data_IF_668757735393
#
_entry.id   IF_668757735393
#
_cell.length_a   1.000
_cell.length_b   1.000
_cell.length_c   1.000
_cell.angle_alpha   90.00
_cell.angle_beta   90.00
_cell.angle_gamma   90.00
#
_symmetry.space_group_name_H-M   'P 1'
#
loop_
_entity.id
_entity.type
_entity.pdbx_description
1 polymer ?
#
# COMPACT_ATOMS: atom_id res chain seq x y z
N UNK A 1 1.04 13.16 -17.55
CA UNK A 1 -0.35 12.63 -16.83
C UNK A 1 -0.20 11.59 -16.65
N UNK A 2 -0.25 10.73 -15.15
CA UNK A 2 -0.81 9.42 -15.07
C UNK A 2 -1.69 8.85 -14.68
N UNK A 3 -2.59 7.74 -15.33
CA UNK A 3 -3.44 7.01 -14.66
C UNK A 3 -3.85 6.30 -13.37
N UNK A 4 -4.43 7.14 -12.97
CA UNK A 4 -4.85 6.21 -11.53
C UNK A 4 -5.48 4.61 -11.74
N UNK A 5 -5.02 3.67 -11.04
CA UNK A 5 -5.65 2.81 -12.23
C UNK A 5 -4.84 1.19 -10.71
N UNK A 6 -5.42 0.24 -10.93
CA UNK A 6 -5.01 -0.99 -10.31
C UNK A 6 -3.92 -1.33 -11.15
N UNK A 7 -3.37 -1.30 -11.97
CA UNK A 7 -2.36 -1.22 -13.15
C UNK A 7 -0.79 -0.74 -12.61
N UNK A 8 -1.50 0.36 -12.28
CA UNK A 8 -0.36 1.85 -11.96
C UNK A 8 0.92 1.03 -11.32
N UNK A 9 0.79 0.23 -10.32
CA UNK A 9 1.72 -0.74 -9.86
C UNK A 9 3.14 -1.11 -10.47
N UNK A 10 2.14 -1.72 -11.60
CA UNK A 10 2.70 -2.72 -12.48
C UNK A 10 3.85 -1.57 -13.46
N UNK A 11 4.07 -0.12 -13.39
CA UNK A 11 5.08 0.66 -13.86
C UNK A 11 6.07 0.89 -12.75
N UNK A 12 6.04 0.32 -11.91
CA UNK A 12 7.18 0.84 -10.57
C UNK A 12 7.56 -0.58 -10.09
N UNK A 13 7.98 -1.43 -11.19
CA UNK A 13 8.34 -3.07 -10.68
C UNK A 13 9.76 -3.20 -11.86
N UNK A 14 10.11 -2.63 -11.94
CA UNK A 14 10.94 -2.42 -12.44
C UNK A 14 12.87 -2.61 -11.76
N UNK A 15 12.72 -2.32 -10.44
CA UNK A 15 13.30 -3.06 -9.47
C UNK A 15 13.47 -3.95 -8.95
N UNK A 16 14.39 -5.30 -9.11
CA UNK A 16 13.77 -6.61 -8.95
C UNK A 16 13.54 -7.14 -7.44
N UNK A 17 13.75 -5.97 -6.31
CA UNK A 17 13.57 -6.09 -5.13
C UNK A 17 12.03 -5.62 -4.37
N UNK A 18 11.40 -4.27 -5.23
CA UNK A 18 10.13 -4.34 -5.46
C UNK A 18 9.09 -5.30 -5.91
N UNK A 19 9.63 -5.80 -7.58
CA UNK A 19 8.88 -6.57 -8.44
C UNK A 19 8.97 -8.06 -6.96
N UNK A 20 9.73 -8.32 -6.59
CA UNK A 20 9.66 -9.53 -5.29
C UNK A 20 8.93 -9.66 -4.22
N UNK A 21 8.73 -8.17 -3.85
CA UNK A 21 7.88 -7.84 -2.61
C UNK A 21 6.15 -7.91 -2.67
N UNK A 22 6.12 -7.17 -4.36
CA UNK A 22 4.55 -7.36 -5.11
C UNK A 22 4.50 -8.29 -4.96
N UNK A 23 5.13 -9.17 -5.47
CA UNK A 23 4.89 -10.87 -5.50
C UNK A 23 4.32 -11.36 -4.33
N UNK A 24 5.33 -11.19 -3.14
CA UNK A 24 5.43 -11.67 -2.24
C UNK A 24 3.42 -11.19 -1.21
N UNK A 25 3.38 -10.02 -1.58
CA UNK A 25 2.20 -9.66 -1.55
C UNK A 25 0.70 -10.01 -2.02
N UNK A 26 0.99 -10.35 -3.22
CA UNK A 26 -0.01 -10.88 -3.98
C UNK A 26 -0.30 -12.19 -3.63
N UNK A 27 0.96 -13.18 -3.47
CA UNK A 27 0.59 -14.21 -3.46
C UNK A 27 0.85 -15.08 -2.18
N UNK A 28 0.65 -14.25 -0.82
CA UNK A 28 0.55 -14.35 0.43
C UNK A 28 -0.73 -14.64 0.53
N UNK A 29 -1.28 -16.12 0.52
CA UNK A 29 -2.95 -16.11 1.77
C UNK A 29 -3.21 -15.50 2.61
N UNK A 30 -2.29 -15.31 4.00
CA UNK A 30 -2.42 -14.32 4.82
C UNK A 30 -3.00 -12.95 4.60
N UNK A 31 -2.06 -12.28 4.00
CA UNK A 31 -1.67 -11.04 3.68
C UNK A 31 -3.47 -11.12 2.81
N UNK A 32 -4.01 -11.82 1.59
CA UNK A 32 -4.71 -11.74 0.83
C UNK A 32 -6.56 -12.02 1.77
N UNK A 33 -6.12 -12.85 2.96
CA UNK A 33 -7.48 -12.95 3.41
C UNK A 33 -7.61 -12.31 3.94
N UNK A 34 -6.49 -11.39 4.81
CA UNK A 34 -6.65 -9.92 5.87
C UNK A 34 -7.06 -9.07 4.77
N UNK A 35 -6.87 -8.62 3.44
CA UNK A 35 -7.57 -7.67 2.46
C UNK A 35 -9.20 -8.12 2.37
N UNK A 36 -9.34 -9.49 1.88
CA UNK A 36 -10.74 -9.93 1.80
C UNK A 36 -11.59 -9.42 3.38
N UNK A 37 -11.05 -10.17 4.19
CA UNK A 37 -12.04 -9.46 5.55
C UNK A 37 -12.10 -7.90 6.21
N UNK A 38 -10.94 -7.61 5.21
CA UNK A 38 -11.01 -5.53 5.24
C UNK A 38 -12.55 -5.30 4.62
N UNK A 39 -12.86 -6.00 3.61
CA UNK A 39 -14.02 -5.68 2.79
C UNK A 39 -15.24 -5.76 3.56
N UNK A 40 -15.07 -7.28 3.93
CA UNK A 40 -16.36 -7.97 4.86
C UNK A 40 -16.73 -6.73 6.17
N UNK A 41 -15.27 -6.11 6.45
CA UNK A 41 -16.21 -5.38 7.83
C UNK A 41 -16.22 -3.76 6.99
N UNK A 42 -15.63 -3.34 6.06
CA UNK A 42 -15.89 -2.24 5.71
C UNK A 42 -17.12 -1.93 5.02
N UNK A 43 -16.87 -2.65 3.68
CA UNK A 43 -17.91 -2.53 3.01
C UNK A 43 -19.76 -3.24 3.49
N UNK A 44 -19.26 -4.70 3.71
CA UNK A 44 -20.32 -5.64 4.48
C UNK A 44 -21.28 -5.10 5.60
N UNK A 45 -20.45 -5.03 6.36
CA UNK A 45 -21.02 -4.48 8.09
C UNK A 45 -21.19 -2.80 8.18
N UNK A 46 -20.04 -2.61 7.77
CA UNK A 46 -20.41 -0.85 7.56
C UNK A 46 -20.49 0.37 6.73
N UNK A 47 -21.12 -0.26 5.51
CA UNK A 47 -21.21 0.36 4.17
C UNK A 47 -20.51 1.32 3.92
N UNK A 48 -18.87 1.55 4.16
CA UNK A 48 -18.37 2.08 3.25
C UNK A 48 -17.43 1.31 1.85
N UNK A 49 -16.52 2.19 1.25
CA UNK A 49 -16.62 1.70 0.27
C UNK A 49 -15.10 0.79 0.10
N UNK A 50 -14.43 0.90 -0.76
CA UNK A 50 -13.53 -0.59 -1.01
C UNK A 50 -12.48 -0.27 -0.44
N UNK A 51 -12.08 -1.17 0.14
CA UNK A 51 -10.59 -1.72 0.96
C UNK A 51 -9.99 -2.82 0.92
N UNK A 52 -10.14 -3.48 -0.40
CA UNK A 52 -9.66 -4.79 -0.44
C UNK A 52 -8.40 -5.08 -1.28
N UNK A 53 -8.55 -6.00 -1.84
CA UNK A 53 -7.17 -6.40 -2.80
C UNK A 53 -7.15 -5.18 -3.84
N UNK A 54 -8.32 -5.05 -4.56
CA UNK A 54 -8.44 -3.79 -6.05
C UNK A 54 -7.66 -2.67 -5.12
N UNK A 55 -8.37 -2.03 -3.84
CA UNK A 55 -7.76 -0.67 -3.51
C UNK A 55 -6.03 -0.84 -2.86
N UNK A 56 -6.05 -1.79 -2.56
CA UNK A 56 -4.16 -1.73 -2.02
C UNK A 56 -3.45 -1.48 -2.93
N UNK A 57 -4.11 -2.37 -4.13
CA UNK A 57 -3.31 -2.18 -5.42
C UNK A 57 -3.44 -0.55 -6.24
N UNK A 58 -4.47 -0.50 -6.45
CA UNK A 58 -4.82 1.33 -6.37
C UNK A 58 -3.58 1.95 -5.97
N UNK A 59 -3.65 2.24 -4.45
CA UNK A 59 -2.83 2.48 -3.29
C UNK A 59 -1.56 2.74 -3.53
N UNK A 60 -1.20 1.80 -3.65
CA UNK A 60 0.65 0.89 -3.58
C UNK A 60 1.28 1.45 -5.22
N UNK A 61 0.24 1.29 -6.03
CA UNK A 61 0.78 2.21 -7.38
C UNK A 61 0.83 3.85 -7.69
N UNK A 62 -0.02 4.27 -6.70
CA UNK A 62 -0.34 5.61 -6.31
C UNK A 62 0.52 6.02 -5.73
N UNK A 63 1.16 5.40 -4.21
CA UNK A 63 2.19 6.05 -3.10
C UNK A 63 3.43 5.81 -3.97
N UNK A 64 3.79 4.75 -4.64
CA UNK A 64 5.54 4.68 -5.30
C UNK A 64 5.39 6.16 -6.39
N UNK A 65 4.44 6.07 -7.12
CA UNK A 65 4.11 7.20 -8.09
C UNK A 65 4.25 8.38 -7.36
N UNK A 66 4.04 8.97 -6.67
CA UNK A 66 3.44 10.10 -5.54
C UNK A 66 5.62 9.96 -5.04
N UNK A 67 5.98 8.86 -4.51
CA UNK A 67 7.44 8.83 -3.75
C UNK A 67 8.03 9.04 -4.99
N UNK A 68 7.84 8.58 -6.67
CA UNK A 68 8.85 9.25 -7.68
C UNK A 68 8.96 10.80 -7.95
N UNK A 69 7.94 11.21 -7.97
CA UNK A 69 7.69 12.49 -8.16
C UNK A 69 8.50 13.35 -6.66
N UNK A 70 8.14 12.72 -6.08
CA UNK A 70 8.72 14.19 -4.50
C UNK A 70 10.56 13.51 -4.13
N UNK A 71 10.95 12.28 -4.67
CA UNK A 71 12.05 11.89 -4.85
C UNK A 71 13.00 12.44 -5.15
N UNK A 72 12.55 12.64 -6.95
CA UNK A 72 12.79 13.69 -7.58
C UNK A 72 13.68 15.19 -7.25
N UNK A 73 12.63 15.57 -6.76
CA UNK A 73 12.20 17.27 -6.43
C UNK A 73 12.86 17.36 -4.66
N UNK A 74 12.75 16.77 -3.76
CA UNK A 74 12.70 16.56 -2.35
C UNK A 74 13.91 15.72 -1.73
N UNK A 75 13.91 14.52 -2.22
CA UNK A 75 14.66 13.26 -1.89
C UNK A 75 14.06 12.54 -0.95
N UNK A 76 13.95 11.08 -0.43
CA UNK A 76 13.99 10.65 0.49
C UNK A 76 14.30 10.82 1.61
N UNK A 77 13.50 11.37 2.79
CA UNK A 77 14.10 11.10 4.33
C UNK A 77 15.14 9.84 4.74
N UNK A 78 14.57 8.83 4.15
CA UNK A 78 15.17 7.45 4.81
C UNK A 78 16.47 7.44 4.55
N UNK A 79 16.69 8.11 3.10
CA UNK A 79 18.31 8.00 1.92
C UNK A 79 19.04 9.33 2.72
N UNK A 80 18.80 10.16 3.07
CA UNK A 80 19.24 11.64 3.72
C UNK A 80 19.53 11.01 5.08
N UNK A 81 18.29 10.36 5.81
CA UNK A 81 19.23 9.77 7.40
C UNK A 81 20.04 8.78 7.23
N UNK A 82 20.85 8.17 6.08
CA UNK A 82 21.56 7.19 5.90
C UNK A 82 21.09 5.80 6.04
N UNK A 83 20.01 5.49 6.30
CA UNK A 83 19.00 4.64 7.22
C UNK A 83 19.01 3.39 5.61
N UNK A 84 18.43 3.79 4.43
CA UNK A 84 18.29 2.66 3.50
C UNK A 84 18.91 3.21 2.03
N UNK A 85 18.98 2.56 1.22
CA UNK A 85 19.32 3.31 -0.28
C UNK A 85 17.96 3.47 -1.01
N UNK A 86 17.87 3.94 -1.66
CA UNK A 86 16.36 4.52 -2.72
C UNK A 86 15.23 3.66 -2.52
N UNK A 87 15.88 2.10 -3.34
CA UNK A 87 15.09 0.78 -3.27
C UNK A 87 14.52 0.60 -2.40
N UNK A 88 15.40 0.66 -1.28
CA UNK A 88 15.39 0.76 0.38
C UNK A 88 14.03 1.45 0.51
N UNK A 89 13.74 2.66 0.10
CA UNK A 89 12.69 2.99 0.53
C UNK A 89 11.41 3.15 -0.34
N UNK A 90 11.99 2.70 -1.45
CA UNK A 90 10.47 2.38 -2.71
C UNK A 90 9.74 0.81 -1.44
N UNK A 91 10.24 0.25 -1.24
CA UNK A 91 9.90 -0.99 -0.59
C UNK A 91 8.79 -0.96 0.57
N UNK A 92 9.61 0.33 1.34
CA UNK A 92 8.82 0.75 2.96
C UNK A 92 7.51 1.16 2.37
N UNK A 93 7.85 2.16 1.11
CA UNK A 93 6.64 2.81 0.53
C UNK A 93 5.40 1.30 0.23
N UNK A 94 5.84 0.53 -0.57
CA UNK A 94 5.28 -0.49 -1.57
C UNK A 94 4.50 -0.73 0.09
N UNK A 95 5.39 -1.81 0.88
CA UNK A 95 4.77 -2.31 2.01
C UNK A 95 4.07 -1.57 2.74
N UNK A 96 3.65 -0.40 3.15
CA UNK A 96 3.33 0.74 3.92
C UNK A 96 1.78 0.78 3.35
N UNK A 97 1.68 1.18 2.31
CA UNK A 97 0.60 1.44 1.30
C UNK A 97 -0.38 -0.07 0.94
N UNK A 98 0.40 -1.17 0.87
CA UNK A 98 -0.51 -2.27 0.79
C UNK A 98 -1.04 -2.89 1.46
N UNK A 99 -0.17 -2.86 2.47
CA UNK A 99 -0.93 -3.21 3.65
C UNK A 99 -1.47 -1.98 5.20
N UNK A 100 -1.72 -1.15 4.44
CA UNK A 100 -2.11 0.07 5.58
C UNK A 100 -3.60 -0.38 5.85
N UNK A 101 -4.51 -0.99 5.12
CA UNK A 101 -5.96 -1.15 5.55
C UNK A 101 -6.34 -2.95 6.25
N UNK A 102 -5.00 -3.55 6.37
CA UNK A 102 -5.21 -5.22 7.06
C UNK A 102 -6.01 -5.26 8.46
N UNK A 103 -5.51 -4.09 8.93
CA UNK A 103 -6.47 -3.44 10.32
C UNK A 103 -7.80 -3.85 10.83
N UNK A 104 -7.94 -2.83 9.14
CA UNK A 104 -9.91 -3.33 9.11
C UNK A 104 -10.70 -4.61 9.09
N UNK A 105 -9.85 -6.04 9.30
CA UNK A 105 -10.21 -7.41 9.24
C UNK A 105 -10.86 -7.09 10.88
N UNK A 106 -10.02 -6.35 11.82
CA UNK A 106 -10.53 -7.08 13.24
C UNK A 106 -11.67 -5.59 13.42
N UNK A 107 -12.64 -5.73 14.02
CA UNK A 107 -13.55 -4.90 14.45
C UNK A 107 -13.26 -4.54 15.93
N UNK A 108 -13.36 -2.90 15.81
CA UNK A 108 -12.93 -2.36 17.36
C UNK A 108 -13.98 -1.41 17.21
N UNK A 109 -14.38 -1.29 18.57
CA UNK A 109 -15.20 -0.08 18.71
C UNK A 109 -14.91 1.29 18.85
N UNK A 110 -15.50 2.09 17.91
CA UNK A 110 -14.96 3.57 17.63
C UNK A 110 -13.36 3.36 16.75
N UNK A 111 -13.31 2.21 16.07
CA UNK A 111 -11.90 1.89 15.41
C UNK A 111 -11.48 3.30 13.80
N UNK A 112 -13.18 3.37 13.21
CA UNK A 112 -13.47 4.24 12.09
C UNK A 112 -12.96 5.94 12.84
N UNK A 113 -13.08 6.08 14.14
CA UNK A 113 -12.95 7.44 14.65
C UNK A 113 -11.44 7.69 14.96
N UNK A 114 -10.79 6.52 15.65
CA UNK A 114 -9.56 6.84 16.30
C UNK A 114 -8.28 5.91 15.02
N UNK A 115 -8.73 5.73 13.68
CA UNK A 115 -8.27 4.93 12.51
C UNK A 115 -7.26 6.61 12.27
N UNK A 116 -7.35 7.71 12.64
CA UNK A 116 -6.36 8.83 12.44
C UNK A 116 -5.67 9.62 13.80
N UNK A 117 -4.70 9.24 13.98
CA UNK A 117 -3.66 10.09 15.05
C UNK A 117 -2.12 10.00 13.71
#
# INVERSE_FOLDING_TARGET
MVKVSPNLVFSHLDEPKIAKAFKLLESDLEVQAYLHMTNVMAVGRLGYNDHGPVHSKITSGSALEIFEILSEEAGSTLVRAGVCRIEDAELVVLCGAYLHDIGNAVHREQHHIHGYN
#
